data_IF_946547003544
#
_entry.id   IF_946547003544
#
_cell.length_a   1.000
_cell.length_b   1.000
_cell.length_c   1.000
_cell.angle_alpha   90.00
_cell.angle_beta   90.00
_cell.angle_gamma   90.00
#
_symmetry.space_group_name_H-M   'P 1'
#
loop_
_entity.id
_entity.type
_entity.pdbx_description
1 polymer ?
#
# COMPACT_ATOMS: atom_id res chain seq x y z
N UNK A 1 7.66 -30.72 3.60
CA UNK A 1 7.03 -29.26 3.06
C UNK A 1 6.15 -29.10 2.57
N UNK A 2 4.60 -28.64 2.76
CA UNK A 2 3.82 -28.29 1.67
C UNK A 2 4.04 -28.08 0.37
N UNK A 3 3.80 -28.40 -0.68
CA UNK A 3 4.21 -28.49 -2.37
C UNK A 3 3.35 -27.22 -2.70
N UNK A 4 2.23 -27.01 -2.21
CA UNK A 4 1.36 -25.32 -2.14
C UNK A 4 1.14 -24.71 -1.19
N UNK A 5 1.68 -23.72 -1.16
CA UNK A 5 1.31 -22.70 0.02
C UNK A 5 0.48 -21.07 -0.41
N UNK A 6 -0.84 -20.86 0.45
CA UNK A 6 -1.30 -19.86 0.14
C UNK A 6 -1.41 -19.04 0.81
N UNK A 7 -0.99 -17.99 0.51
CA UNK A 7 -1.64 -16.93 1.89
C UNK A 7 -2.39 -16.10 1.43
N UNK A 8 -3.13 -15.21 2.28
CA UNK A 8 -4.37 -14.49 2.03
C UNK A 8 -4.72 -13.76 3.03
N UNK A 9 -4.05 -12.18 3.25
CA UNK A 9 -4.29 -11.29 4.11
C UNK A 9 -5.54 -9.87 3.70
N UNK A 10 -6.47 -9.44 4.41
CA UNK A 10 -7.43 -8.82 3.81
C UNK A 10 -7.27 -8.02 5.44
N UNK A 11 -7.21 -6.78 5.09
CA UNK A 11 -7.00 -5.63 5.69
C UNK A 11 -7.99 -4.54 5.82
N UNK A 12 -8.54 -4.58 7.28
CA UNK A 12 -9.96 -3.52 6.73
C UNK A 12 -9.70 -2.16 8.06
N UNK A 13 -9.45 -1.20 6.71
CA UNK A 13 -9.02 0.18 7.79
C UNK A 13 -10.10 0.98 7.94
N UNK A 14 -10.36 1.49 9.59
CA UNK A 14 -11.15 2.18 9.56
C UNK A 14 -11.04 3.85 9.21
N UNK A 15 -12.12 4.65 9.05
CA UNK A 15 -12.48 5.87 8.71
C UNK A 15 -11.35 6.50 10.06
N UNK A 16 -10.35 7.65 9.89
CA UNK A 16 -9.25 8.64 10.78
C UNK A 16 -8.93 9.55 10.58
N UNK A 17 -8.32 10.00 11.35
CA UNK A 17 -8.11 11.56 11.15
C UNK A 17 -7.36 11.77 10.70
N UNK A 18 -7.42 13.11 9.56
CA UNK A 18 -6.05 13.64 9.01
C UNK A 18 -5.62 14.35 9.65
N UNK A 19 -4.21 15.24 9.30
CA UNK A 19 -3.90 16.48 10.02
C UNK A 19 -4.91 17.63 10.24
N UNK A 20 -4.90 18.27 11.29
CA UNK A 20 -5.51 19.75 11.06
C UNK A 20 -5.70 20.30 9.82
N UNK A 21 -7.02 20.42 9.31
CA UNK A 21 -6.66 21.35 8.38
C UNK A 21 -6.69 23.24 8.23
N UNK A 22 -6.30 23.74 7.85
CA UNK A 22 -6.31 24.98 7.53
C UNK A 22 -7.57 25.56 6.81
N UNK A 23 -8.12 26.92 6.91
CA UNK A 23 -9.15 27.45 6.02
C UNK A 23 -8.53 28.71 4.89
N UNK A 24 -8.53 28.10 3.65
CA UNK A 24 -7.88 28.59 2.40
C UNK A 24 -8.48 30.45 2.45
N UNK A 25 -8.57 30.64 1.42
CA UNK A 25 -8.95 32.20 1.14
C UNK A 25 -10.37 32.54 0.91
N UNK A 26 -10.76 31.41 0.08
CA UNK A 26 -12.11 30.89 -0.03
C UNK A 26 -13.34 30.74 0.90
N UNK A 27 -12.33 30.28 1.98
CA UNK A 27 -13.59 29.85 3.37
C UNK A 27 -13.21 28.60 3.27
N UNK A 28 -12.78 27.53 2.74
CA UNK A 28 -13.32 26.12 2.52
C UNK A 28 -11.93 25.63 3.44
N UNK A 29 -12.25 24.51 3.78
CA UNK A 29 -10.72 23.69 4.27
C UNK A 29 -10.10 23.01 3.29
N UNK A 30 -8.34 22.74 3.49
CA UNK A 30 -8.05 22.81 2.54
C UNK A 30 -7.86 20.78 2.43
N UNK A 31 -8.65 20.55 2.78
CA UNK A 31 -8.35 18.82 3.56
C UNK A 31 -9.74 18.65 3.92
N UNK A 32 -10.52 17.40 4.09
CA UNK A 32 -11.12 16.77 4.89
C UNK A 32 -10.76 16.45 6.24
N UNK A 33 -11.10 16.42 7.08
CA UNK A 33 -11.23 16.27 8.74
C UNK A 33 -10.72 14.54 8.95
N UNK A 34 -11.37 13.61 8.27
CA UNK A 34 -11.21 12.52 8.53
C UNK A 34 -11.33 11.78 6.94
N UNK A 35 -10.38 10.50 7.03
CA UNK A 35 -10.26 9.53 5.60
C UNK A 35 -11.12 8.65 5.80
N UNK A 36 -11.58 8.33 4.32
CA UNK A 36 -12.72 7.21 4.15
C UNK A 36 -12.15 5.85 4.44
N UNK A 37 -12.98 5.25 5.61
CA UNK A 37 -12.44 3.31 5.65
C UNK A 37 -12.19 3.18 4.32
N UNK A 38 -10.81 2.16 4.50
CA UNK A 38 -10.56 1.78 2.82
C UNK A 38 -10.17 0.11 3.48
N UNK A 39 -10.32 -1.00 2.41
CA UNK A 39 -9.59 -2.44 2.29
C UNK A 39 -8.72 -2.47 1.37
N UNK A 40 -7.73 -3.68 2.32
CA UNK A 40 -6.21 -3.82 0.91
C UNK A 40 -6.45 -5.05 1.29
N UNK A 41 -6.07 -5.46 -0.05
CA UNK A 41 -6.42 -7.42 0.00
C UNK A 41 -5.10 -7.91 -0.74
N UNK A 42 -4.23 -8.77 -0.02
CA UNK A 42 -2.79 -8.92 -0.37
C UNK A 42 -2.79 -10.40 -0.67
N UNK A 43 -2.30 -11.21 -1.69
CA UNK A 43 -2.55 -12.80 -1.58
C UNK A 43 -1.22 -13.38 -2.49
N UNK A 44 -1.11 -13.95 -2.01
CA UNK A 44 0.41 -14.84 -2.64
C UNK A 44 0.17 -16.38 -2.41
N UNK A 45 0.37 -16.99 -3.90
CA UNK A 45 0.44 -17.81 -4.09
C UNK A 45 2.33 -18.82 -4.29
N UNK A 46 2.25 -19.70 -3.77
CA UNK A 46 3.83 -20.13 -3.89
C UNK A 46 3.95 -21.71 -4.10
N UNK A 47 4.65 -21.65 -5.05
CA UNK A 47 4.76 -23.36 -5.52
C UNK A 47 6.20 -24.02 -4.83
N UNK A 48 6.44 -24.82 -4.34
CA UNK A 48 7.60 -25.46 -3.28
C UNK A 48 8.52 -26.89 -3.85
N UNK A 49 9.27 -26.74 -4.27
CA UNK A 49 10.07 -27.98 -5.00
C UNK A 49 11.14 -28.24 -4.03
N UNK A 50 12.02 -29.36 -4.03
CA UNK A 50 13.25 -29.70 -3.25
C UNK A 50 14.13 -28.58 -3.19
N UNK A 51 14.58 -27.85 -4.30
CA UNK A 51 15.91 -26.87 -4.12
C UNK A 51 15.47 -25.19 -4.40
N UNK A 52 13.75 -25.46 -5.13
CA UNK A 52 13.64 -24.04 -5.78
C UNK A 52 12.28 -23.62 -5.21
N UNK A 53 11.59 -22.73 -5.82
CA UNK A 53 10.37 -22.89 -5.71
C UNK A 53 9.79 -21.36 -6.46
N UNK A 54 8.33 -21.54 -7.07
CA UNK A 54 8.03 -20.09 -7.93
C UNK A 54 7.01 -19.91 -7.05
N UNK A 55 6.59 -18.18 -6.82
CA UNK A 55 5.65 -17.63 -6.44
C UNK A 55 4.94 -16.46 -7.36
N UNK A 56 3.68 -16.38 -7.25
CA UNK A 56 2.88 -15.37 -8.09
C UNK A 56 1.93 -14.55 -6.77
N UNK A 57 2.12 -13.46 -6.90
CA UNK A 57 1.35 -12.69 -5.55
C UNK A 57 1.00 -11.28 -6.34
N UNK A 58 -0.10 -11.04 -5.44
CA UNK A 58 -0.29 -9.59 -5.81
C UNK A 58 -0.67 -8.67 -4.18
N UNK A 59 -0.08 -6.94 -4.30
CA UNK A 59 -0.18 -6.24 -3.00
C UNK A 59 -1.55 -5.46 -3.90
N UNK A 60 -2.51 -5.12 -2.29
CA UNK A 60 -3.32 -3.91 -2.59
C UNK A 60 -4.44 -4.52 -3.87
N UNK A 61 -4.84 -5.55 -4.25
CA UNK A 61 -5.38 -5.75 -5.47
C UNK A 61 -6.89 -4.99 -4.91
N UNK A 62 -7.43 -4.64 -3.91
CA UNK A 62 -8.79 -3.71 -3.72
C UNK A 62 -8.37 -2.68 -4.81
N UNK A 63 -7.21 -1.76 -5.14
CA UNK A 63 -6.88 -0.90 -6.05
C UNK A 63 -7.37 0.51 -5.33
N UNK A 64 -7.20 0.00 -3.89
CA UNK A 64 -7.46 1.38 -3.26
C UNK A 64 -5.77 2.46 -3.51
N UNK A 65 -6.05 3.62 -3.63
CA UNK A 65 -5.13 4.66 -4.06
C UNK A 65 -5.53 6.17 -3.57
N UNK A 66 -4.29 6.13 -2.89
CA UNK A 66 -4.46 7.78 -2.08
C UNK A 66 -4.17 9.01 -3.57
N UNK A 67 -4.98 9.34 -4.10
CA UNK A 67 -4.60 10.55 -5.08
C UNK A 67 -3.70 11.72 -4.73
N UNK A 68 -3.97 12.01 -3.57
CA UNK A 68 -2.95 13.16 -2.94
C UNK A 68 -2.37 13.01 -2.09
N UNK A 69 -1.40 12.51 -2.02
CA UNK A 69 -0.37 12.19 -0.92
C UNK A 69 0.19 13.47 -0.17
N UNK A 70 0.78 14.76 -1.08
CA UNK A 70 1.49 15.37 -0.72
C UNK A 70 0.78 17.08 -1.60
N UNK A 71 0.27 17.78 -0.35
CA UNK A 71 -0.14 19.24 -0.40
C UNK A 71 1.14 20.09 -1.19
N UNK A 72 0.76 21.00 -2.52
CA UNK A 72 1.13 21.56 -3.12
C UNK A 72 2.89 21.28 -3.34
N UNK A 73 2.66 19.85 -3.86
CA UNK A 73 3.79 19.46 -4.37
C UNK A 73 4.87 19.94 -5.41
N UNK A 74 4.31 20.88 -6.33
CA UNK A 74 4.65 21.82 -7.38
C UNK A 74 5.84 22.30 -6.43
N UNK A 75 5.46 22.88 -5.20
CA UNK A 75 6.25 24.21 -4.61
C UNK A 75 6.91 23.69 -2.90
N UNK A 76 7.92 23.06 -3.12
CA UNK A 76 8.27 21.93 -1.83
C UNK A 76 8.96 23.25 -1.02
N UNK A 77 9.23 24.34 -1.47
CA UNK A 77 9.86 25.55 0.06
C UNK A 77 8.50 26.10 0.29
N UNK A 78 7.36 26.14 -0.53
CA UNK A 78 6.40 27.40 -0.36
C UNK A 78 5.43 27.06 1.04
N UNK A 79 4.72 27.98 1.50
CA UNK A 79 4.12 27.69 2.75
C UNK A 79 3.59 26.75 3.63
N UNK A 80 2.88 26.15 2.01
CA UNK A 80 1.70 25.31 2.18
C UNK A 80 2.20 23.96 1.73
N UNK A 81 3.37 23.60 1.70
CA UNK A 81 4.19 22.48 1.08
C UNK A 81 3.82 21.35 2.44
N UNK A 82 3.04 20.14 2.06
CA UNK A 82 2.58 18.88 3.10
C UNK A 82 2.78 18.04 2.60
N UNK A 83 3.78 17.12 3.46
CA UNK A 83 3.81 15.61 2.83
C UNK A 83 3.15 14.86 4.43
N UNK A 84 2.74 15.39 4.72
CA UNK A 84 2.35 14.66 5.83
C UNK A 84 0.77 13.90 5.78
N UNK A 85 0.78 14.28 5.03
CA UNK A 85 -0.87 13.44 4.62
C UNK A 85 -0.84 12.45 4.19
N UNK A 86 0.05 11.13 4.11
CA UNK A 86 0.12 10.25 3.69
C UNK A 86 -0.53 9.31 4.38
N UNK A 87 -1.51 8.46 4.62
CA UNK A 87 -2.55 7.15 5.38
C UNK A 87 -2.87 6.45 4.77
N UNK A 88 -3.01 6.26 3.40
CA UNK A 88 -2.68 4.86 2.63
C UNK A 88 -2.34 4.69 1.08
N UNK A 89 -2.36 3.40 0.53
CA UNK A 89 -1.16 3.22 -0.46
C UNK A 89 -1.24 4.60 -1.48
N UNK A 90 0.00 4.61 -1.99
CA UNK A 90 0.14 5.56 -2.65
C UNK A 90 0.20 4.65 -4.30
N UNK A 91 0.81 3.23 -4.42
CA UNK A 91 0.07 2.66 -5.54
C UNK A 91 -0.61 1.94 -5.52
N UNK A 92 -1.13 1.44 -6.71
CA UNK A 92 -2.97 0.88 -6.92
C UNK A 92 -1.91 -0.61 -6.68
N UNK A 93 -3.26 -1.46 -7.25
CA UNK A 93 -2.88 -2.45 -7.52
C UNK A 93 -1.46 -3.00 -8.37
N UNK A 94 -0.66 -3.67 -7.30
CA UNK A 94 0.17 -4.53 -7.71
C UNK A 94 0.21 -5.76 -7.71
N UNK A 95 0.86 -6.35 -8.70
CA UNK A 95 1.15 -8.28 -9.24
C UNK A 95 2.36 -8.19 -9.68
N UNK A 96 2.98 -9.49 -8.84
CA UNK A 96 4.92 -9.79 -9.27
C UNK A 96 4.29 -11.38 -9.22
N UNK A 97 5.75 -11.89 -9.94
CA UNK A 97 5.79 -13.52 -9.94
C UNK A 97 7.58 -13.51 -9.67
N UNK A 98 7.76 -14.27 -9.09
CA UNK A 98 9.30 -14.52 -8.51
C UNK A 98 9.51 -15.66 -9.02
N UNK A 99 10.76 -16.18 -8.97
CA UNK A 99 11.54 -17.74 -8.51
C UNK A 99 12.64 -17.36 -7.55
N UNK A 100 12.78 -18.77 -6.82
CA UNK A 100 13.35 -18.73 -5.75
C UNK A 100 14.51 -19.36 -5.33
N UNK A 101 15.47 -19.90 -5.43
CA UNK A 101 16.70 -21.09 -5.70
C UNK A 101 17.38 -21.39 -4.12
N UNK A 102 17.20 -22.40 -3.60
CA UNK A 102 17.59 -22.14 -2.55
C UNK A 102 19.20 -23.27 -2.28
N UNK A 103 20.26 -23.11 -1.80
CA UNK A 103 21.21 -23.62 -1.78
C UNK A 103 21.33 -24.86 -0.72
N UNK A 104 21.20 -25.69 -0.35
CA UNK A 104 21.78 -26.50 0.43
C UNK A 104 22.75 -27.02 0.43
N UNK A 105 23.82 -26.54 1.16
CA UNK A 105 25.16 -27.18 1.15
C UNK A 105 24.78 -28.76 1.80
N UNK A 106 25.05 -29.61 1.53
CA UNK A 106 25.09 -30.54 2.41
C UNK A 106 26.81 -30.87 2.69
N UNK A 107 26.67 -30.32 4.28
CA UNK A 107 28.11 -30.76 4.96
C UNK A 107 27.83 -31.81 5.94
#
# INVERSE_FOLDING_TARGET
MGLWQLDITCALNGKGRNPKPYITADGSLSWEKYYHPYAQLNAQLTRNFRHWSIYIGGENLTGYRQKRPIIDAANPWGPNFDATMVHAPIHGAMVYAGFRYNFTKFL
#
